data_IF_530821142617
#
_entry.id   IF_530821142617
#
_cell.length_a   1.000
_cell.length_b   1.000
_cell.length_c   1.000
_cell.angle_alpha   90.00
_cell.angle_beta   90.00
_cell.angle_gamma   90.00
#
_symmetry.space_group_name_H-M   'P 1'
#
loop_
_entity.id
_entity.type
_entity.pdbx_description
1 polymer ?
#
# COMPACT_ATOMS: atom_id res chain seq x y z
N UNK A 1 48.02 -35.89 12.05
CA UNK A 1 46.53 -36.70 12.60
C UNK A 1 46.29 -35.23 13.00
N UNK A 2 46.89 -33.65 13.92
CA UNK A 2 46.17 -33.07 14.26
C UNK A 2 45.62 -31.86 13.40
N UNK A 3 45.87 -31.62 12.16
CA UNK A 3 45.57 -30.82 10.86
C UNK A 3 44.07 -31.35 10.36
N UNK A 4 43.98 -32.20 10.61
CA UNK A 4 42.69 -33.24 9.85
C UNK A 4 41.82 -32.99 10.61
N UNK A 5 41.74 -33.10 12.49
CA UNK A 5 41.17 -32.26 13.08
C UNK A 5 40.17 -31.59 12.91
N UNK A 6 41.30 -30.32 12.84
CA UNK A 6 40.77 -28.89 12.55
C UNK A 6 39.52 -28.49 11.64
N UNK A 7 40.26 -29.11 10.13
CA UNK A 7 39.44 -29.06 9.34
C UNK A 7 37.81 -29.27 9.04
N UNK A 8 37.86 -30.43 9.84
CA UNK A 8 36.63 -31.02 10.15
C UNK A 8 35.82 -30.09 10.87
N UNK A 9 35.92 -29.06 11.86
CA UNK A 9 35.29 -28.44 12.94
C UNK A 9 35.02 -27.18 12.25
N UNK A 10 35.45 -27.07 11.07
CA UNK A 10 34.78 -25.36 10.37
C UNK A 10 33.49 -26.00 9.13
N UNK A 11 33.68 -27.29 8.96
CA UNK A 11 32.29 -27.40 8.48
C UNK A 11 31.16 -27.36 8.46
N UNK A 12 30.85 -28.10 10.49
CA UNK A 12 29.51 -27.77 11.09
C UNK A 12 29.07 -26.01 11.61
N UNK A 13 29.75 -25.08 11.05
CA UNK A 13 29.14 -24.08 11.70
C UNK A 13 28.20 -23.15 10.41
N UNK A 14 28.01 -24.02 9.20
CA UNK A 14 26.78 -23.65 8.53
C UNK A 14 25.42 -23.91 8.22
N UNK A 15 24.55 -24.57 9.36
CA UNK A 15 23.39 -24.55 9.05
C UNK A 15 22.55 -24.04 10.49
N UNK A 16 22.68 -22.84 10.71
CA UNK A 16 21.73 -21.85 10.93
C UNK A 16 21.36 -20.93 10.36
N UNK A 17 20.11 -21.72 9.77
CA UNK A 17 19.11 -21.01 9.02
C UNK A 17 18.25 -20.28 10.26
N UNK A 18 19.08 -18.63 10.14
CA UNK A 18 18.25 -17.46 10.80
C UNK A 18 17.13 -17.17 10.35
N UNK A 19 15.76 -18.28 10.90
CA UNK A 19 14.32 -17.40 10.96
C UNK A 19 14.16 -16.24 11.36
N UNK A 20 14.82 -15.55 10.44
CA UNK A 20 14.41 -14.02 10.69
C UNK A 20 12.47 -13.91 10.71
N UNK A 21 12.18 -13.58 12.15
CA UNK A 21 10.89 -13.56 12.67
C UNK A 21 10.83 -11.62 12.19
N UNK A 22 10.21 -11.86 10.90
CA UNK A 22 9.98 -10.17 10.08
C UNK A 22 8.61 -10.49 10.92
N UNK A 23 8.58 -9.82 12.15
CA UNK A 23 7.21 -9.32 12.50
C UNK A 23 6.57 -8.95 11.68
N UNK A 24 5.55 -9.38 10.41
CA UNK A 24 4.98 -8.60 9.43
C UNK A 24 4.10 -7.70 10.42
N UNK A 25 4.55 -6.50 10.37
CA UNK A 25 3.68 -5.05 11.14
C UNK A 25 2.61 -5.12 10.03
N UNK A 26 1.24 -5.98 10.12
CA UNK A 26 0.41 -5.96 9.44
C UNK A 26 0.11 -4.36 9.65
N UNK A 27 -0.48 -4.13 8.23
CA UNK A 27 -0.88 -2.38 8.64
C UNK A 27 -2.24 -2.76 8.90
N UNK A 28 -3.02 -1.70 9.90
CA UNK A 28 -4.38 -1.94 9.98
C UNK A 28 -4.98 -1.14 9.51
N UNK A 29 -5.42 -1.66 7.88
CA UNK A 29 -6.57 -1.13 6.94
C UNK A 29 -7.56 0.24 7.93
N UNK A 30 -7.25 1.38 7.83
CA UNK A 30 -8.52 2.03 8.05
C UNK A 30 -8.85 3.08 6.64
N UNK A 31 -10.19 2.48 6.40
CA UNK A 31 -10.45 2.55 4.57
C UNK A 31 -11.72 3.24 4.73
N UNK A 32 -11.85 4.10 3.69
CA UNK A 32 -13.10 4.55 3.14
C UNK A 32 -13.47 4.15 1.70
N UNK A 33 -13.97 3.53 1.23
CA UNK A 33 -14.70 3.43 0.18
C UNK A 33 -15.60 4.04 -0.87
N UNK A 34 -15.97 5.17 -0.88
CA UNK A 34 -16.73 6.35 -1.43
C UNK A 34 -17.19 6.00 -3.02
N UNK A 35 -18.23 5.83 -2.98
CA UNK A 35 -19.06 5.34 -4.54
C UNK A 35 -19.65 6.53 -4.86
N UNK A 36 -20.36 6.54 -6.41
CA UNK A 36 -20.59 7.89 -7.33
C UNK A 36 -19.63 8.91 -6.90
N UNK A 37 -18.59 9.02 -7.39
CA UNK A 37 -17.49 10.24 -7.19
C UNK A 37 -17.70 10.87 -8.29
N UNK A 38 -18.41 11.78 -9.20
CA UNK A 38 -19.13 12.02 -10.12
C UNK A 38 -18.87 13.62 -10.45
N UNK A 39 -18.10 14.04 -9.93
CA UNK A 39 -17.84 16.01 -10.29
C UNK A 39 -16.47 16.46 -9.90
N UNK A 40 -15.82 17.39 -10.31
CA UNK A 40 -14.41 17.76 -9.75
C UNK A 40 -14.94 18.45 -8.86
N UNK A 41 -15.72 19.09 -8.28
CA UNK A 41 -16.56 20.04 -6.65
C UNK A 41 -16.07 19.02 -5.81
N UNK A 42 -17.17 17.75 -5.76
CA UNK A 42 -17.23 16.84 -4.36
C UNK A 42 -14.96 16.25 -4.37
N UNK A 43 -14.35 16.11 -5.69
CA UNK A 43 -13.34 15.96 -5.87
C UNK A 43 -12.77 16.63 -5.07
N UNK A 44 -12.45 18.00 -5.06
CA UNK A 44 -11.84 18.98 -4.16
C UNK A 44 -12.50 19.09 -3.05
N UNK A 45 -13.57 18.88 -3.03
CA UNK A 45 -13.57 18.70 -1.69
C UNK A 45 -13.79 18.07 -0.48
N UNK A 46 -13.25 16.68 -1.18
CA UNK A 46 -13.07 15.66 -0.47
C UNK A 46 -10.92 16.14 0.02
N UNK A 47 -10.42 16.51 -1.24
CA UNK A 47 -9.10 16.63 -1.33
C UNK A 47 -9.16 17.96 0.19
N UNK A 48 -9.54 18.86 0.17
CA UNK A 48 -9.60 19.56 1.22
C UNK A 48 -10.01 18.66 2.73
N UNK A 49 -10.47 18.10 2.83
CA UNK A 49 -11.11 17.14 4.03
C UNK A 49 -9.79 15.90 4.36
N UNK A 50 -8.77 15.67 3.32
CA UNK A 50 -7.62 14.84 3.70
C UNK A 50 -7.04 14.71 4.92
N UNK A 51 -6.41 16.26 5.36
CA UNK A 51 -5.65 16.61 6.22
C UNK A 51 -6.55 15.99 7.98
N UNK A 52 -8.42 16.24 8.10
CA UNK A 52 -8.73 15.69 8.96
C UNK A 52 -8.85 14.07 9.10
N UNK A 53 -8.96 13.38 8.34
CA UNK A 53 -9.12 11.62 7.67
C UNK A 53 -7.73 11.38 7.90
N UNK A 54 -7.05 12.03 7.74
CA UNK A 54 -5.50 11.35 8.25
C UNK A 54 -5.15 11.67 9.73
N UNK A 55 -5.97 12.84 10.42
CA UNK A 55 -5.74 12.65 11.66
C UNK A 55 -6.39 11.70 12.41
N UNK A 56 -7.69 11.36 11.76
CA UNK A 56 -8.93 10.45 12.69
C UNK A 56 -8.41 9.12 12.48
N UNK A 57 -6.45 8.53 11.71
CA UNK A 57 -6.05 7.33 11.38
C UNK A 57 -6.68 6.72 10.12
N UNK A 58 -7.22 7.58 9.43
CA UNK A 58 -7.70 7.01 7.84
C UNK A 58 -6.37 7.03 6.79
N UNK A 59 -6.02 5.74 6.29
CA UNK A 59 -4.82 5.62 5.78
C UNK A 59 -5.24 5.07 3.99
N UNK A 60 -6.32 4.82 3.77
CA UNK A 60 -7.30 4.58 2.52
C UNK A 60 -7.94 4.93 2.31
N UNK A 61 -8.31 5.68 0.87
CA UNK A 61 -9.31 5.98 0.30
C UNK A 61 -9.45 5.24 -0.71
N UNK A 62 -10.53 5.05 -1.06
CA UNK A 62 -10.89 4.10 -2.72
C UNK A 62 -11.87 5.31 -3.22
N UNK A 63 -11.74 5.79 -4.40
CA UNK A 63 -12.72 6.19 -4.97
C UNK A 63 -13.12 5.63 -6.43
N UNK A 64 -14.80 5.16 -6.43
CA UNK A 64 -15.18 4.66 -7.46
C UNK A 64 -15.73 6.01 -8.58
N UNK A 65 -15.43 5.88 -9.83
CA UNK A 65 -15.36 7.19 -10.32
C UNK A 65 -15.57 6.60 -11.68
N UNK A 66 -16.99 7.57 -12.33
CA UNK A 66 -17.53 6.96 -13.69
C UNK A 66 -16.56 8.23 -14.76
N UNK A 67 -17.34 7.97 -15.99
CA UNK A 67 -16.79 8.85 -16.53
C UNK A 67 -17.14 10.48 -17.05
N UNK A 68 -16.96 10.59 -15.87
CA UNK A 68 -17.66 12.46 -15.69
C UNK A 68 -16.52 13.38 -15.56
N UNK A 69 -15.27 12.87 -15.29
CA UNK A 69 -14.22 13.85 -14.81
C UNK A 69 -13.51 14.20 -16.53
N UNK A 70 -12.74 15.09 -16.45
CA UNK A 70 -12.10 15.70 -17.43
C UNK A 70 -10.85 14.99 -17.81
N UNK A 71 -10.86 13.89 -18.61
CA UNK A 71 -9.91 12.88 -18.90
C UNK A 71 -8.86 13.65 -20.08
N UNK A 72 -7.76 13.89 -19.99
CA UNK A 72 -6.76 14.39 -20.39
C UNK A 72 -6.07 13.80 -22.00
N UNK A 73 -5.74 12.01 -21.63
CA UNK A 73 -5.83 11.37 -22.64
C UNK A 73 -7.41 11.03 -23.70
N UNK A 74 -8.74 10.45 -23.08
CA UNK A 74 -9.82 10.44 -23.56
C UNK A 74 -10.92 11.30 -23.46
N UNK A 75 -10.50 12.35 -23.98
CA UNK A 75 -11.86 13.61 -23.58
C UNK A 75 -13.10 12.95 -24.15
N UNK A 76 -13.32 12.07 -25.11
CA UNK A 76 -14.31 11.07 -25.43
C UNK A 76 -15.24 10.43 -24.54
N UNK A 77 -14.39 10.10 -23.47
CA UNK A 77 -15.17 9.44 -22.33
C UNK A 77 -15.96 10.26 -21.76
N UNK A 78 -15.78 11.36 -21.42
CA UNK A 78 -16.70 12.31 -20.73
C UNK A 78 -17.97 12.16 -20.96
N UNK A 79 -19.01 11.59 -20.10
CA UNK A 79 -20.05 11.69 -20.04
C UNK A 79 -20.94 12.70 -19.77
N UNK A 80 -21.85 13.51 -20.72
CA UNK A 80 -22.75 14.73 -20.42
C UNK A 80 -23.99 14.99 -20.30
N UNK A 81 -24.39 13.87 -19.54
CA UNK A 81 -26.01 13.74 -19.15
C UNK A 81 -26.13 14.08 -17.92
#
# INVERSE_FOLDING_TARGET
>A
MIFISVLLILIFQSCASSKQNTKLNKLNWKAFHLLHFNNDEELEKLGKQIPRLSEMGINKIILEVYYHFNFQSHPELRQTD
#
